data_IF_726500997782
#
_entry.id   IF_726500997782
#
_cell.length_a   1.000
_cell.length_b   1.000
_cell.length_c   1.000
_cell.angle_alpha   90.00
_cell.angle_beta   90.00
_cell.angle_gamma   90.00
#
_symmetry.space_group_name_H-M   'P 1'
#
loop_
_entity.id
_entity.type
_entity.pdbx_description
1 polymer ?
#
# COMPACT_ATOMS: atom_id res chain seq x y z
N UNK A 1 -18.36 -23.80 -18.63
CA UNK A 1 -17.63 -23.20 -17.50
C UNK A 1 -16.47 -23.90 -16.64
N UNK A 2 -15.35 -23.62 -17.81
CA UNK A 2 -14.22 -24.34 -17.14
C UNK A 2 -13.22 -24.15 -15.78
N UNK A 3 -13.14 -25.18 -14.92
CA UNK A 3 -12.88 -25.03 -13.69
C UNK A 3 -11.51 -24.03 -13.47
N UNK A 4 -10.57 -24.50 -14.22
CA UNK A 4 -9.64 -23.35 -14.30
C UNK A 4 -9.90 -22.11 -14.47
N UNK A 5 -11.02 -21.26 -15.08
CA UNK A 5 -11.39 -20.13 -15.12
C UNK A 5 -12.16 -20.09 -13.59
N UNK A 6 -12.85 -20.75 -12.57
CA UNK A 6 -13.25 -20.38 -11.88
C UNK A 6 -11.79 -20.29 -10.83
N UNK A 7 -10.85 -21.21 -10.75
CA UNK A 7 -9.78 -20.91 -10.16
C UNK A 7 -9.02 -19.28 -10.54
N UNK A 8 -8.94 -19.40 -11.80
CA UNK A 8 -7.86 -17.79 -11.56
C UNK A 8 -9.05 -16.51 -11.42
N UNK A 9 -10.49 -16.94 -11.80
CA UNK A 9 -10.99 -15.82 -10.64
C UNK A 9 -11.27 -15.70 -9.15
N UNK A 10 -11.29 -16.87 -8.79
CA UNK A 10 -10.52 -16.62 -7.00
C UNK A 10 -9.65 -16.06 -6.68
N UNK A 11 -8.66 -16.35 -7.76
CA UNK A 11 -6.80 -16.53 -7.53
C UNK A 11 -7.18 -14.40 -8.02
N UNK A 12 -7.49 -14.10 -8.87
CA UNK A 12 -7.79 -12.80 -9.16
C UNK A 12 -8.41 -11.84 -7.98
N UNK A 13 -9.61 -12.20 -7.15
CA UNK A 13 -10.50 -11.50 -5.96
C UNK A 13 -9.77 -11.77 -5.10
N UNK A 14 -8.75 -12.45 -4.88
CA UNK A 14 -8.03 -12.52 -3.36
C UNK A 14 -6.68 -11.82 -3.44
N UNK A 15 -6.14 -11.23 -4.63
CA UNK A 15 -5.09 -10.86 -5.19
C UNK A 15 -5.53 -9.42 -4.94
N UNK A 16 -6.91 -9.22 -5.63
CA UNK A 16 -6.78 -7.36 -5.57
C UNK A 16 -7.27 -7.26 -3.85
N UNK A 17 -8.08 -8.07 -3.44
CA UNK A 17 -8.92 -7.66 -2.33
C UNK A 17 -7.79 -8.05 -1.05
N UNK A 18 -7.26 -8.85 -1.23
CA UNK A 18 -6.04 -9.44 -0.25
C UNK A 18 -4.88 -8.56 -0.02
N UNK A 19 -4.73 -8.14 -1.61
CA UNK A 19 -3.11 -7.36 -1.88
C UNK A 19 -3.19 -5.95 -1.22
N UNK A 20 -4.65 -5.69 -1.64
CA UNK A 20 -5.33 -4.33 -1.24
C UNK A 20 -5.19 -4.14 0.38
N UNK A 21 -6.20 -5.03 0.93
CA UNK A 21 -6.24 -5.00 2.36
C UNK A 21 -5.11 -5.17 3.29
N UNK A 22 -4.04 -5.94 2.82
CA UNK A 22 -2.38 -6.04 3.23
C UNK A 22 -2.00 -4.61 3.30
N UNK A 23 -1.81 -4.14 2.02
CA UNK A 23 -1.11 -3.03 1.93
C UNK A 23 -1.76 -1.87 2.72
N UNK A 24 -2.59 -1.40 3.28
CA UNK A 24 -3.58 -0.58 4.19
C UNK A 24 -3.45 -1.24 5.41
N UNK A 25 -3.61 -2.29 5.58
CA UNK A 25 -3.14 -2.85 7.06
C UNK A 25 -1.50 -2.39 7.63
N UNK A 26 -0.74 -2.91 6.31
CA UNK A 26 0.70 -2.61 6.88
C UNK A 26 0.87 -0.66 6.81
N UNK A 27 0.55 -0.07 6.08
CA UNK A 27 0.60 1.23 6.44
C UNK A 27 -0.32 1.86 7.39
N UNK A 28 -1.33 1.29 7.80
CA UNK A 28 -1.44 2.04 9.22
C UNK A 28 -1.01 1.10 10.08
N UNK A 29 -0.33 0.24 10.24
CA UNK A 29 0.88 -0.34 11.18
C UNK A 29 1.89 0.07 11.56
N UNK A 30 2.50 0.60 10.18
CA UNK A 30 4.20 1.60 10.27
C UNK A 30 3.45 2.37 9.00
N UNK A 31 2.90 3.63 10.32
CA UNK A 31 2.43 4.76 8.95
C UNK A 31 4.14 5.60 9.47
N UNK A 32 4.75 5.06 8.37
CA UNK A 32 6.26 6.16 7.88
C UNK A 32 6.00 7.31 8.82
N UNK A 33 6.90 8.18 9.84
CA UNK A 33 7.10 8.97 10.99
C UNK A 33 7.01 9.92 9.87
N UNK A 34 5.80 11.03 9.72
CA UNK A 34 5.61 12.06 8.98
C UNK A 34 6.72 13.31 9.83
N UNK A 35 6.85 12.70 10.37
CA UNK A 35 7.80 13.44 11.76
C UNK A 35 9.21 13.98 11.24
N UNK A 36 9.80 12.46 10.27
CA UNK A 36 11.05 12.40 9.74
C UNK A 36 11.03 13.52 8.60
N UNK A 37 10.16 13.91 7.92
CA UNK A 37 10.12 14.86 6.34
C UNK A 37 10.60 16.31 7.43
N UNK A 38 11.87 17.23 6.69
CA UNK A 38 12.02 17.87 7.21
C UNK A 38 11.22 19.28 6.69
N UNK A 39 10.67 19.72 7.60
CA UNK A 39 9.77 20.90 7.49
C UNK A 39 10.18 22.06 6.61
N UNK A 40 9.53 22.20 5.88
CA UNK A 40 9.74 23.55 5.02
C UNK A 40 11.26 24.60 5.14
N UNK A 41 10.91 24.73 7.22
CA UNK A 41 11.46 25.84 7.56
C UNK A 41 12.86 25.41 8.28
N UNK A 42 13.01 23.99 7.83
CA UNK A 42 14.74 23.22 8.05
C UNK A 42 15.37 23.39 7.16
N UNK A 43 14.72 23.70 5.58
CA UNK A 43 15.26 23.04 4.61
C UNK A 43 16.24 24.58 4.61
N UNK A 44 17.61 24.43 4.24
CA UNK A 44 18.34 25.19 3.78
C UNK A 44 18.23 26.36 2.74
N UNK A 45 17.75 27.96 3.04
CA UNK A 45 17.64 29.10 2.26
C UNK A 45 18.74 28.71 1.59
N UNK A 46 19.17 28.05 0.38
CA UNK A 46 20.61 28.14 -0.29
C UNK A 46 20.02 29.89 -1.31
N UNK A 47 20.63 30.39 -1.08
CA UNK A 47 20.35 32.32 -0.95
C UNK A 47 20.59 32.46 -2.64
#
# INVERSE_FOLDING_TARGET
>A
MTPVAITMMIIAMVTIWGGLGLAMWNLARHPEDEDELPTPEEMPHEL
#
